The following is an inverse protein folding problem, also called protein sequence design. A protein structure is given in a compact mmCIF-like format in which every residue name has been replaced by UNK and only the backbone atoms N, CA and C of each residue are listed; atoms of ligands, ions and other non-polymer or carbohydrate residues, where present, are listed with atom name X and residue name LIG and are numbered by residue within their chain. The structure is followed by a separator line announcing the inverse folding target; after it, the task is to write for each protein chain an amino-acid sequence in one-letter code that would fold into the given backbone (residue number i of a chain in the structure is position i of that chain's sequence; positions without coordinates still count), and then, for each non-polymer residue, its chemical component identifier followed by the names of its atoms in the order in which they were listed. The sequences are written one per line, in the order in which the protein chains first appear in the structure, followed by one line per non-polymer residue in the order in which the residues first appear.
data_IF_101279644463
#
_entry.id   IF_101279644463
#
_cell.length_a   1.000
_cell.length_b   1.000
_cell.length_c   1.000
_cell.angle_alpha   90.00
_cell.angle_beta   90.00
_cell.angle_gamma   90.00
#
_symmetry.space_group_name_H-M   'P 1'
#
loop_
_entity.id
_entity.type
_entity.pdbx_description
1 polymer ?
#
# COMPACT_ATOMS: atom_id res chain seq x y z
N UNK A 1 -21.63 -6.66 18.98
CA UNK A 1 -20.78 -7.66 18.54
C UNK A 1 -19.77 -7.24 18.52
N UNK A 2 -19.32 -6.17 18.50
CA UNK A 2 -17.80 -5.51 19.18
C UNK A 2 -18.29 -5.12 21.05
N UNK A 3 -18.94 -4.02 21.20
CA UNK A 3 -19.25 -4.11 22.60
C UNK A 3 -19.68 -4.95 23.36
N UNK A 4 -20.46 -6.40 22.89
CA UNK A 4 -20.83 -7.18 23.48
C UNK A 4 -19.73 -8.26 23.65
N UNK A 5 -18.61 -8.28 23.06
CA UNK A 5 -17.84 -9.69 23.17
C UNK A 5 -15.72 -9.08 23.19
N UNK A 6 -16.21 -7.68 23.08
CA UNK A 6 -14.50 -7.51 23.07
C UNK A 6 -14.51 -6.89 24.72
N UNK A 7 -13.33 -7.74 25.30
CA UNK A 7 -13.02 -7.74 27.29
C UNK A 7 -11.88 -6.53 27.22
N UNK A 8 -11.23 -5.81 25.55
CA UNK A 8 -10.73 -4.28 25.78
C UNK A 8 -10.61 -4.19 24.95
N UNK A 9 -9.96 -2.83 24.66
CA UNK A 9 -9.84 -1.69 23.65
C UNK A 9 -10.23 -2.31 22.36
N UNK A 10 -10.38 -2.72 21.05
CA UNK A 10 -11.03 -3.25 20.25
C UNK A 10 -10.79 -2.28 18.87
N UNK A 11 -10.06 -2.05 17.64
CA UNK A 11 -10.07 -1.52 16.79
C UNK A 11 -10.48 -2.05 15.32
N UNK A 12 -11.65 -1.34 14.95
CA UNK A 12 -12.39 -2.04 13.67
C UNK A 12 -11.69 -1.06 12.43
N UNK A 13 -10.98 -1.60 11.80
CA UNK A 13 -10.43 -0.92 10.13
C UNK A 13 -11.44 -1.44 9.28
N UNK A 14 -11.44 -0.34 8.52
CA UNK A 14 -11.72 -0.54 6.56
C UNK A 14 -10.88 -0.82 5.43
N UNK A 15 -10.38 -1.86 4.73
CA UNK A 15 -9.47 -1.57 3.69
C UNK A 15 -10.86 -1.61 2.47
N UNK A 16 -9.95 -0.32 2.10
CA UNK A 16 -11.23 -0.32 0.83
C UNK A 16 -9.62 -0.55 -0.82
N UNK A 17 -10.26 -0.95 -2.15
CA UNK A 17 -9.49 -0.45 -2.83
C UNK A 17 -10.36 0.14 -4.02
N UNK A 18 -10.10 1.65 -4.31
CA UNK A 18 -10.85 2.80 -4.63
C UNK A 18 -11.67 2.10 -6.45
N UNK A 19 -11.13 1.22 -7.31
CA UNK A 19 -11.32 1.01 -8.06
C UNK A 19 -11.30 -0.83 -8.81
N UNK A 20 -12.18 -1.21 -9.56
CA UNK A 20 -12.04 -2.33 -10.41
C UNK A 20 -11.94 -2.30 -12.02
N UNK A 21 -11.20 -3.29 -12.74
CA UNK A 21 -11.31 -3.41 -13.85
C UNK A 21 -12.83 -3.98 -14.41
N UNK A 22 -12.83 -3.02 -15.70
CA UNK A 22 -14.13 -3.59 -16.42
C UNK A 22 -15.34 -2.68 -16.47
N UNK A 23 -16.45 -3.02 -17.54
CA UNK A 23 -17.23 -2.27 -17.25
C UNK A 23 -18.37 -2.16 -16.31
N UNK A 24 -18.92 -0.63 -15.58
CA UNK A 24 -20.35 -0.81 -14.39
C UNK A 24 -19.02 -1.05 -13.02
N UNK A 25 -17.64 -1.40 -13.20
CA UNK A 25 -17.01 -1.47 -12.10
C UNK A 25 -16.47 -0.52 -11.08
N UNK A 26 -16.28 -0.65 -9.92
CA UNK A 26 -16.24 0.45 -8.72
C UNK A 26 -15.30 1.30 -9.56
N UNK A 27 -15.66 2.52 -9.26
CA UNK A 27 -14.88 4.18 -9.77
C UNK A 27 -14.45 4.23 -8.51
N UNK A 28 -13.57 5.61 -8.61
CA UNK A 28 -13.13 6.83 -7.64
C UNK A 28 -14.17 7.25 -6.88
N UNK A 29 -15.45 7.91 -7.24
CA UNK A 29 -16.09 8.48 -7.32
C UNK A 29 -17.32 7.49 -6.27
N UNK A 30 -17.67 6.09 -6.76
CA UNK A 30 -18.20 5.51 -5.76
C UNK A 30 -17.41 5.17 -4.50
N UNK A 31 -16.26 4.67 -4.68
CA UNK A 31 -15.46 4.65 -3.11
C UNK A 31 -15.44 6.12 -2.20
N UNK A 32 -15.06 7.12 -2.94
CA UNK A 32 -15.32 7.66 -1.96
C UNK A 32 -16.98 8.53 -1.57
N UNK A 33 -17.93 8.07 -2.21
CA UNK A 33 -19.53 7.70 -1.55
C UNK A 33 -19.23 7.49 -0.51
N UNK A 34 -18.48 5.60 -0.72
CA UNK A 34 -18.59 4.53 0.71
C UNK A 34 -17.90 5.05 1.56
N UNK A 35 -17.20 5.66 1.34
CA UNK A 35 -15.82 6.92 2.42
C UNK A 35 -16.51 7.39 3.59
N UNK A 36 -17.69 7.99 2.68
CA UNK A 36 -18.39 9.02 3.99
C UNK A 36 -19.15 8.17 4.21
N UNK A 37 -20.00 7.28 3.49
CA UNK A 37 -21.04 6.76 4.53
C UNK A 37 -20.91 5.85 5.73
N UNK A 38 -19.13 5.35 5.28
CA UNK A 38 -18.80 4.50 6.57
C UNK A 38 -18.00 5.61 8.01
N UNK A 39 -17.74 6.83 6.90
CA UNK A 39 -17.21 7.53 8.21
C UNK A 39 -18.62 8.44 9.25
N UNK A 40 -19.56 8.79 8.31
CA UNK A 40 -20.68 8.76 8.72
C UNK A 40 -21.40 7.56 9.73
N UNK A 41 -21.65 6.75 9.72
CA UNK A 41 -22.20 5.73 10.30
C UNK A 41 -21.31 5.64 11.56
N UNK A 42 -19.79 6.43 11.63
CA UNK A 42 -18.79 6.12 12.61
C UNK A 42 -18.63 4.56 13.48
N UNK A 43 -18.51 4.08 12.77
CA UNK A 43 -17.99 2.46 13.62
C UNK A 43 -17.18 1.99 12.95
N UNK A 44 -15.96 2.97 12.48
CA UNK A 44 -14.43 2.48 11.92
C UNK A 44 -13.58 3.40 12.53
N UNK A 45 -12.63 2.80 13.16
CA UNK A 45 -11.41 3.66 13.91
C UNK A 45 -10.07 3.92 12.86
N UNK A 46 -10.43 3.39 11.82
CA UNK A 46 -9.59 3.67 10.76
C UNK A 46 -9.91 3.47 9.40
N UNK A 47 -9.24 4.34 8.59
CA UNK A 47 -9.74 3.62 7.06
C UNK A 47 -8.42 3.44 6.49
N UNK A 48 -8.51 2.32 4.97
CA UNK A 48 -7.22 1.88 4.90
C UNK A 48 -7.16 1.77 3.48
N UNK A 49 -6.60 2.49 2.46
CA UNK A 49 -6.86 2.47 1.13
C UNK A 49 -5.83 1.84 0.56
N UNK A 50 -6.12 1.11 -0.06
CA UNK A 50 -4.94 0.24 -0.96
C UNK A 50 -4.98 0.40 -2.40
N UNK A 51 -3.99 1.33 -2.63
CA UNK A 51 -3.77 1.75 -4.25
C UNK A 51 -2.97 0.58 -4.83
N UNK A 52 -3.02 1.32 -6.15
CA UNK A 52 -1.90 0.79 -7.35
C UNK A 52 -0.76 1.17 -6.70
N UNK A 53 -0.56 2.66 -7.15
CA UNK A 53 1.01 3.05 -6.52
C UNK A 53 0.28 4.50 -5.66
N UNK A 54 0.61 4.53 -4.60
CA UNK A 54 0.38 5.76 -3.58
C UNK A 54 0.91 7.31 -4.05
N UNK A 55 1.70 6.98 -4.94
CA UNK A 55 2.43 8.73 -4.93
C UNK A 55 2.20 9.01 -6.13
N UNK A 56 1.92 8.18 -7.39
CA UNK A 56 1.77 8.19 -8.43
C UNK A 56 0.26 8.62 -9.33
N UNK A 57 -0.13 7.27 -8.42
CA UNK A 57 -1.72 6.39 -9.12
C UNK A 57 -2.46 7.30 -9.48
N UNK A 58 -3.09 7.37 -10.83
CA UNK A 58 -4.22 8.54 -10.80
C UNK A 58 -5.56 7.52 -10.59
N UNK A 59 -6.40 7.93 -10.94
CA UNK A 59 -7.65 7.18 -10.99
C UNK A 59 -8.20 6.72 -12.84
N UNK A 60 -9.06 5.71 -12.77
CA UNK A 60 -9.04 4.73 -14.15
C UNK A 60 -9.95 5.35 -14.23
N UNK A 61 -10.30 6.24 -15.81
CA UNK A 61 -11.30 7.11 -16.37
C UNK A 61 -10.25 8.65 -16.16
N UNK A 62 -9.89 9.18 -17.31
CA UNK A 62 -9.59 10.63 -17.21
C UNK A 62 -10.93 11.41 -18.57
N UNK A 63 -11.92 11.05 -17.72
CA UNK A 63 -13.56 11.47 -18.45
C UNK A 63 -13.56 12.82 -18.01
N UNK A 64 -14.29 13.65 -18.28
CA UNK A 64 -14.66 15.10 -17.41
C UNK A 64 -15.33 15.16 -16.09
N UNK A 65 -15.22 14.34 -15.18
CA UNK A 65 -15.21 13.70 -14.06
C UNK A 65 -14.23 14.53 -12.94
N UNK A 66 -12.62 13.95 -13.37
CA UNK A 66 -11.93 13.92 -12.65
C UNK A 66 -10.75 14.79 -13.16
N UNK A 67 -11.19 16.70 -13.94
CA UNK A 67 -10.18 17.56 -14.32
C UNK A 67 -9.02 18.03 -13.12
N UNK A 68 -9.49 17.31 -12.13
CA UNK A 68 -8.26 17.92 -10.75
C UNK A 68 -6.95 17.61 -11.03
N UNK A 69 -6.65 16.70 -11.41
CA UNK A 69 -5.25 16.34 -11.77
C UNK A 69 -4.41 15.54 -10.58
N UNK A 70 -5.20 15.43 -9.73
CA UNK A 70 -4.70 14.78 -8.66
C UNK A 70 -4.73 13.24 -8.31
N UNK A 71 -3.71 12.51 -7.79
CA UNK A 71 -3.48 11.66 -7.62
C UNK A 71 -5.08 10.76 -6.47
N UNK A 72 -5.00 9.36 -6.40
CA UNK A 72 -6.03 8.83 -5.98
C UNK A 72 -5.93 8.60 -4.71
N UNK A 73 -4.28 8.95 -3.73
CA UNK A 73 -3.93 9.20 -2.62
C UNK A 73 -4.65 10.70 -2.02
N UNK A 74 -4.32 11.68 -2.93
CA UNK A 74 -4.76 12.95 -2.51
C UNK A 74 -6.42 13.65 -2.33
N UNK A 75 -7.05 12.58 -3.30
CA UNK A 75 -8.06 12.62 -3.40
C UNK A 75 -8.98 11.98 -2.14
N UNK A 76 -8.33 10.82 -1.67
CA UNK A 76 -8.41 10.35 -0.37
C UNK A 76 -8.75 11.29 0.82
N UNK A 77 -7.24 11.63 0.76
CA UNK A 77 -6.97 12.53 1.95
C UNK A 77 -8.09 14.00 2.31
N UNK A 78 -8.30 14.46 0.89
CA UNK A 78 -8.94 15.56 0.57
C UNK A 78 -10.24 15.25 1.37
N UNK A 79 -11.01 13.80 0.69
CA UNK A 79 -12.25 13.16 1.31
C UNK A 79 -12.34 13.43 2.85
N UNK A 80 -11.32 12.48 2.95
CA UNK A 80 -11.17 12.40 4.64
C UNK A 80 -11.01 13.20 5.53
N UNK A 81 -10.47 14.41 5.07
CA UNK A 81 -10.69 15.44 6.09
C UNK A 81 -9.54 15.31 7.41
N UNK A 82 -9.17 14.18 7.60
CA UNK A 82 -9.03 13.83 9.25
C UNK A 82 -10.15 13.84 9.89
N UNK A 83 -11.70 13.11 9.66
CA UNK A 83 -12.83 12.55 10.02
C UNK A 83 -12.30 11.45 11.01
N UNK A 84 -10.90 10.73 10.09
CA UNK A 84 -10.37 9.78 10.56
C UNK A 84 -9.29 8.97 10.21
N UNK A 85 -8.49 8.65 10.57
CA UNK A 85 -6.77 8.07 10.76
C UNK A 85 -7.14 7.44 9.17
N UNK A 86 -6.37 8.09 7.97
CA UNK A 86 -6.21 7.64 7.22
C UNK A 86 -4.81 6.75 6.60
N UNK A 87 -4.78 5.74 6.38
CA UNK A 87 -3.58 4.50 6.04
C UNK A 87 -3.71 4.80 4.41
N UNK A 88 -2.30 4.62 3.83
CA UNK A 88 -2.72 3.77 2.65
C UNK A 88 -1.33 3.28 2.14
N UNK A 89 -1.59 1.88 1.23
CA UNK A 89 -0.39 1.41 0.66
C UNK A 89 -0.37 1.66 -0.81
N UNK A 90 0.78 1.54 -1.18
CA UNK A 90 1.25 1.12 -2.89
C UNK A 90 2.88 1.31 -3.49
N UNK A 91 3.24 0.52 -4.10
CA UNK A 91 4.20 0.44 -4.40
C UNK A 91 5.66 1.08 -3.60
N UNK A 92 5.20 1.21 -2.23
CA UNK A 92 6.46 2.09 -0.75
C UNK A 92 7.17 0.57 -1.02
N UNK A 93 8.06 1.05 -1.12
CA UNK A 93 9.61 0.04 -1.35
C UNK A 93 10.61 1.04 -0.75
N UNK A 94 11.38 1.77 -0.49
CA UNK A 94 11.64 2.39 0.09
C UNK A 94 11.58 3.70 1.35
N UNK A 95 12.44 3.68 2.10
CA UNK A 95 11.91 4.95 3.08
C UNK A 95 11.73 6.50 2.79
N UNK A 96 12.37 6.59 1.52
CA UNK A 96 11.74 7.76 0.73
C UNK A 96 10.56 8.18 0.50
N UNK A 97 10.72 6.68 -0.21
CA UNK A 97 8.96 7.10 -1.03
C UNK A 97 7.77 6.95 0.43
N UNK A 98 7.91 6.26 1.57
CA UNK A 98 7.46 6.09 2.70
C UNK A 98 7.53 7.85 3.53
N UNK A 99 8.15 8.89 3.44
CA UNK A 99 8.69 10.04 3.88
C UNK A 99 7.83 11.32 2.97
N UNK A 100 7.66 10.93 1.54
CA UNK A 100 7.08 11.34 0.60
C UNK A 100 5.54 11.14 0.95
N UNK A 101 5.22 10.13 1.21
CA UNK A 101 3.68 9.73 0.92
C UNK A 101 3.17 10.31 2.64
N UNK A 102 3.63 10.50 3.64
CA UNK A 102 3.61 10.55 5.42
C UNK A 102 3.40 12.32 4.75
N UNK A 103 4.36 13.02 3.99
CA UNK A 103 4.36 14.46 3.42
C UNK A 103 3.02 14.79 2.91
N UNK A 104 2.13 13.72 2.33
CA UNK A 104 1.01 14.60 1.46
C UNK A 104 0.14 14.47 2.58
N UNK A 105 0.16 14.08 4.18
CA UNK A 105 -0.62 14.44 5.31
C UNK A 105 -1.22 13.29 5.48
N UNK A 106 -0.50 11.76 5.28
CA UNK A 106 -1.00 10.46 5.72
C UNK A 106 -0.58 10.72 7.12
N UNK A 107 -0.96 10.07 8.26
CA UNK A 107 -0.90 9.89 9.44
C UNK A 107 0.20 8.23 9.55
N UNK A 108 0.08 7.22 8.47
CA UNK A 108 0.49 6.24 8.26
C UNK A 108 0.89 6.31 7.07
N UNK A 109 1.52 5.09 6.71
CA UNK A 109 1.50 4.41 5.41
C UNK A 109 1.83 2.71 5.44
N UNK A 110 1.37 1.90 4.89
CA UNK A 110 1.55 0.67 4.72
C UNK A 110 2.80 0.53 3.73
N UNK A 111 3.62 -0.71 4.11
CA UNK A 111 4.56 -1.45 3.57
C UNK A 111 4.53 -2.68 3.52
N UNK A 112 4.36 -3.09 1.60
CA UNK A 112 4.17 -4.71 1.86
C UNK A 112 5.17 -5.14 1.41
N UNK A 113 5.25 -5.08 0.15
CA UNK A 113 6.57 -5.78 -0.76
C UNK A 113 7.70 -5.95 0.16
N UNK A 114 7.78 -3.96 0.61
CA UNK A 114 8.88 -4.04 1.05
C UNK A 114 9.62 -4.88 2.10
N UNK A 115 8.52 -4.91 3.02
CA UNK A 115 8.82 -5.83 4.29
C UNK A 115 8.99 -7.17 3.54
N UNK A 116 8.19 -7.84 2.71
CA UNK A 116 8.82 -9.32 2.09
C UNK A 116 10.53 -9.38 1.67
N UNK A 117 10.63 -8.21 0.71
CA UNK A 117 11.96 -8.53 0.41
C UNK A 117 12.97 -7.96 1.93
N UNK A 118 12.46 -7.36 3.15
CA UNK A 118 13.96 -6.48 3.99
C UNK A 118 12.66 -7.06 4.99
N UNK A 119 13.40 -7.85 6.11
CA UNK A 119 12.41 -8.63 7.57
C UNK A 119 12.68 -7.15 8.18
N UNK A 120 13.70 -6.78 8.13
CA UNK A 120 14.46 -5.80 9.02
C UNK A 120 14.07 -3.87 8.52
N UNK A 121 13.07 -3.84 7.76
CA UNK A 121 12.83 -2.95 6.76
C UNK A 121 12.85 -1.53 7.62
N UNK A 122 11.85 -1.76 9.01
CA UNK A 122 11.47 -0.21 9.54
C UNK A 122 13.05 -0.13 10.39
N UNK A 123 13.38 -1.37 10.95
CA UNK A 123 14.68 -1.33 11.63
C UNK A 123 15.73 -0.28 11.09
N UNK A 124 16.32 -0.66 9.69
CA UNK A 124 17.35 -0.18 8.78
C UNK A 124 16.53 1.60 8.31
N UNK A 125 15.06 1.51 7.87
CA UNK A 125 14.75 2.89 7.86
C UNK A 125 14.85 4.12 9.23
N UNK A 126 14.53 3.57 9.94
CA UNK A 126 14.92 3.85 11.42
C UNK A 126 16.46 4.67 11.55
N UNK A 127 17.44 3.39 11.14
CA UNK A 127 18.78 3.72 11.34
C UNK A 127 19.34 4.48 10.31
N UNK A 128 18.45 4.99 8.96
CA UNK A 128 19.32 5.80 8.11
C UNK A 128 20.01 4.67 7.37
N UNK A 129 19.89 3.47 7.10
CA UNK A 129 20.53 2.57 6.54
C UNK A 129 19.80 2.24 4.94
N UNK A 130 18.92 3.28 4.56
CA UNK A 130 18.52 3.16 3.23
C UNK A 130 19.09 2.28 2.37
N UNK A 131 20.54 2.75 2.02
CA UNK A 131 21.59 1.95 1.21
C UNK A 131 21.50 0.01 1.61
N UNK A 132 21.06 -0.40 2.28
CA UNK A 132 20.84 -1.74 2.75
C UNK A 132 19.25 -2.55 2.38
N UNK A 133 18.37 -1.86 1.91
CA UNK A 133 17.48 -1.99 1.66
C UNK A 133 16.88 -2.29 -0.03
N UNK A 134 16.30 -3.95 0.16
CA UNK A 134 16.66 -4.23 -1.31
C UNK A 134 15.20 -3.94 -1.82
N UNK A 135 14.90 -3.27 -3.20
CA UNK A 135 14.10 -3.19 -3.83
C UNK A 135 13.46 -4.37 -4.91
N UNK A 136 14.57 -5.32 -5.04
CA UNK A 136 13.58 -6.42 -5.66
C UNK A 136 13.95 -7.37 -4.96
N UNK A 137 13.55 -8.35 -4.94
CA UNK A 137 13.44 -9.61 -4.38
C UNK A 137 14.69 -11.28 -5.01
N UNK A 138 15.92 -11.01 -4.39
CA UNK A 138 16.22 -11.86 -5.18
C UNK A 138 16.27 -13.87 -4.91
N UNK A 139 15.86 -14.18 -5.80
CA UNK A 139 15.26 -15.44 -6.24
C UNK A 139 16.21 -16.67 -6.32
N UNK A 140 17.56 -16.27 -6.13
CA UNK A 140 19.04 -16.71 -6.04
C UNK A 140 19.00 -17.85 -4.80
N UNK A 141 18.42 -17.33 -4.10
CA UNK A 141 19.20 -17.68 -2.81
C UNK A 141 17.61 -18.76 -2.35
N UNK A 142 17.78 -18.72 -0.65
CA UNK A 142 16.85 -19.59 -0.24
C UNK A 142 15.74 -19.06 0.43
N UNK A 143 14.85 -19.39 0.48
CA UNK A 143 13.06 -18.72 1.29
C UNK A 143 13.57 -18.29 2.47
N UNK A 144 14.41 -19.04 3.81
CA UNK A 144 14.70 -19.00 4.83
C UNK A 144 15.56 -17.47 5.28
N UNK A 145 16.52 -16.97 4.09
CA UNK A 145 17.35 -16.09 4.01
C UNK A 145 16.45 -14.83 4.54
N UNK A 146 15.18 -14.66 3.73
CA UNK A 146 14.21 -13.57 3.94
C UNK A 146 13.21 -13.82 5.15
N UNK A 147 13.29 -14.65 5.95
CA UNK A 147 12.26 -15.01 6.87
C UNK A 147 11.08 -15.31 5.97
N UNK A 148 11.11 -15.74 4.72
CA UNK A 148 9.77 -16.00 3.86
C UNK A 148 9.38 -17.58 3.92
N UNK A 149 7.53 -17.33 4.07
CA UNK A 149 7.35 -18.83 4.32
C UNK A 149 7.08 -19.66 2.98
N UNK A 150 7.47 -21.04 2.86
CA UNK A 150 7.87 -21.76 1.61
C UNK A 150 6.43 -21.30 0.57
N UNK A 151 5.23 -21.17 1.64
CA UNK A 151 4.01 -21.32 0.30
C UNK A 151 3.86 -20.18 -0.01
N UNK A 152 4.32 -19.04 0.46
CA UNK A 152 4.48 -17.18 -0.11
C UNK A 152 5.77 -17.34 -1.36
N UNK A 153 6.72 -18.11 -1.07
CA UNK A 153 8.39 -18.17 -1.57
C UNK A 153 6.94 -18.71 -3.11
N UNK A 154 6.61 -20.20 -2.51
CA UNK A 154 6.14 -20.84 -3.89
C UNK A 154 5.12 -19.84 -4.85
N UNK A 155 4.40 -19.23 -4.44
CA UNK A 155 3.29 -18.34 -4.48
C UNK A 155 3.71 -17.26 -5.54
N UNK A 156 5.39 -16.78 -4.98
CA UNK A 156 5.94 -15.59 -5.87
C UNK A 156 6.65 -16.14 -6.95
N UNK A 157 7.51 -17.36 -6.69
CA UNK A 157 8.43 -17.59 -8.19
C UNK A 157 6.77 -17.93 -8.99
N UNK A 158 5.63 -18.27 -8.68
CA UNK A 158 4.74 -19.21 -9.73
C UNK A 158 3.95 -17.75 -10.41
N UNK A 159 4.04 -16.46 -9.88
CA UNK A 159 3.36 -15.34 -10.56
C UNK A 159 4.35 -13.63 -10.80
N UNK A 160 4.78 -14.15 -11.83
CA UNK A 160 5.88 -13.27 -13.07
C UNK A 160 4.88 -12.35 -12.58
N UNK A 161 5.82 -10.69 -12.14
CA UNK A 161 5.51 -9.51 -11.88
C UNK A 161 4.84 -9.21 -10.74
N UNK A 162 4.73 -9.75 -10.13
CA UNK A 162 4.57 -9.62 -8.58
C UNK A 162 5.03 -8.81 -7.85
N UNK A 163 6.24 -9.62 -7.89
CA UNK A 163 8.07 -8.93 -7.41
C UNK A 163 8.34 -8.64 -8.26
N UNK A 164 9.08 -7.17 -8.17
CA UNK A 164 10.07 -7.11 -8.71
C UNK A 164 11.43 -8.25 -8.40
N UNK A 165 12.03 -9.13 -9.20
CA UNK A 165 13.38 -10.00 -9.45
C UNK A 165 14.57 -9.51 -9.75
N UNK A 166 15.56 -9.40 -8.82
CA UNK A 166 17.17 -8.95 -9.56
C UNK A 166 17.46 -10.56 -10.08
N UNK A 167 17.77 -10.16 -11.55
CA UNK A 167 18.24 -11.50 -12.14
C UNK A 167 19.58 -11.27 -12.77
N UNK A 168 20.58 -12.01 -11.84
CA UNK A 168 21.78 -11.51 -12.35
C UNK A 168 22.84 -11.29 -13.31
N UNK A 169 21.97 -11.47 -14.42
CA UNK A 169 21.93 -11.46 -15.84
C UNK A 169 22.87 -9.85 -15.95
N UNK A 170 21.65 -8.86 -15.28
CA UNK A 170 21.83 -7.58 -15.95
C UNK A 170 23.03 -7.05 -15.20
N UNK A 171 23.26 -7.26 -13.86
CA UNK A 171 24.83 -6.65 -13.09
C UNK A 171 25.83 -7.06 -13.86
N UNK A 172 25.84 -8.10 -14.78
CA UNK A 172 27.12 -8.48 -15.92
C UNK A 172 27.27 -7.51 -16.80
N UNK A 173 26.01 -7.03 -17.11
CA UNK A 173 26.17 -5.93 -18.68
C UNK A 173 26.57 -4.79 -18.44
N UNK A 174 26.22 -4.04 -17.39
CA UNK A 174 26.70 -2.87 -16.71
C UNK A 174 28.20 -2.70 -15.98
N UNK A 175 28.99 -3.82 -15.76
CA UNK A 175 30.45 -4.07 -15.00
C UNK A 175 31.21 -4.02 -16.40
#
# INVERSE_FOLDING_TARGET
MIAAHAKRPFLLGYRISPEEPGEGALRIGGALALVDKLIEEGRIDYLHASLYDLLTGKPQNTGLEDASGKTTAEQFIERVAGRVPLLAAGQIRTPDQARRALALGLPLVAVGKGLVMNAQWVELANAGRDHEIDTALDMSGEAGDLQVPDKLWSAISATPGWFPIRDKAEDLAEA
#
